data_IF_411341034794
#
_entry.id   IF_411341034794
#
_cell.length_a   1.000
_cell.length_b   1.000
_cell.length_c   1.000
_cell.angle_alpha   90.00
_cell.angle_beta   90.00
_cell.angle_gamma   90.00
#
_symmetry.space_group_name_H-M   'P 1'
#
loop_
_entity.id
_entity.type
_entity.pdbx_description
1 polymer ?
#
# COMPACT_ATOMS: atom_id res chain seq x y z
N UNK A 1 1.16 5.31 21.40
CA UNK A 1 1.13 7.25 20.80
C UNK A 1 1.11 6.66 19.37
N UNK A 2 2.04 5.23 19.23
CA UNK A 2 1.85 4.72 17.87
C UNK A 2 1.33 3.17 17.93
N UNK A 3 0.74 2.94 17.44
CA UNK A 3 -0.20 1.49 16.97
C UNK A 3 0.62 1.16 15.74
N UNK A 4 1.49 -0.15 15.64
CA UNK A 4 1.69 -0.49 14.47
C UNK A 4 1.37 -2.02 14.80
N UNK A 5 0.53 -2.63 14.29
CA UNK A 5 -0.05 -4.27 14.00
C UNK A 5 -0.01 -4.99 12.97
N UNK A 6 0.05 -6.16 13.19
CA UNK A 6 -0.83 -6.63 11.55
C UNK A 6 -2.92 -5.97 11.84
N UNK A 7 -3.34 -6.30 10.51
CA UNK A 7 -4.44 -5.60 10.15
C UNK A 7 -5.70 -6.31 11.34
N UNK A 8 -5.44 -7.94 11.78
CA UNK A 8 -6.34 -8.49 12.10
C UNK A 8 -6.66 -8.47 13.52
N UNK A 9 -5.05 -8.34 14.44
CA UNK A 9 -4.92 -7.83 15.37
C UNK A 9 -5.35 -6.32 16.00
N UNK A 10 -5.69 -5.65 14.75
CA UNK A 10 -5.74 -4.36 14.64
C UNK A 10 -7.59 -3.99 15.17
N UNK A 11 -8.36 -5.21 14.48
CA UNK A 11 -9.40 -5.26 14.39
C UNK A 11 -9.81 -5.93 16.30
N UNK A 12 -8.97 -6.96 16.39
CA UNK A 12 -9.14 -7.50 17.51
C UNK A 12 -9.21 -6.79 18.95
N UNK A 13 -8.02 -5.30 18.35
CA UNK A 13 -7.51 -4.62 19.90
C UNK A 13 -7.91 -3.36 19.87
N UNK A 14 -7.95 -2.77 18.32
CA UNK A 14 -8.92 -1.58 18.06
C UNK A 14 -10.17 -0.91 17.48
N UNK A 15 -11.06 -2.12 17.28
CA UNK A 15 -12.20 -2.32 16.53
C UNK A 15 -12.91 -1.23 15.79
N UNK A 16 -13.37 -0.38 17.23
CA UNK A 16 -13.99 1.16 16.67
C UNK A 16 -12.75 1.65 15.29
N UNK A 17 -11.78 2.36 16.31
CA UNK A 17 -10.65 2.91 15.17
C UNK A 17 -10.52 2.82 14.00
N UNK A 18 -9.89 0.99 13.77
CA UNK A 18 -10.86 0.25 12.29
C UNK A 18 -11.92 0.77 11.82
N UNK A 19 -12.87 0.45 12.25
CA UNK A 19 -14.17 0.48 11.34
C UNK A 19 -14.58 1.79 10.78
N UNK A 20 -14.06 3.43 12.24
CA UNK A 20 -14.25 4.34 11.36
C UNK A 20 -13.60 4.91 10.13
N UNK A 21 -12.03 4.14 9.96
CA UNK A 21 -12.09 4.79 8.46
C UNK A 21 -11.24 3.58 7.68
N UNK A 22 -11.52 2.11 7.71
CA UNK A 22 -11.83 0.92 6.67
C UNK A 22 -12.48 1.33 5.86
N UNK A 23 -12.13 1.57 4.29
CA UNK A 23 -13.21 2.09 3.03
C UNK A 23 -13.80 3.02 3.01
N UNK A 24 -13.26 4.03 3.76
CA UNK A 24 -13.21 5.75 3.52
C UNK A 24 -12.65 6.07 2.47
N UNK A 25 -11.56 5.41 2.23
CA UNK A 25 -10.90 6.12 1.03
C UNK A 25 -10.75 5.24 -0.17
N UNK A 26 -10.30 3.87 0.23
CA UNK A 26 -10.78 2.98 -1.14
C UNK A 26 -11.81 2.15 -0.86
N UNK A 27 -13.40 2.71 -1.51
CA UNK A 27 -14.38 2.38 -0.84
C UNK A 27 -14.69 0.69 -1.21
N UNK A 28 -15.33 -0.32 -0.94
CA UNK A 28 -15.75 -1.52 -1.80
C UNK A 28 -15.97 -1.58 -3.27
N UNK A 29 -16.91 -0.34 -3.51
CA UNK A 29 -17.06 -0.58 -5.34
C UNK A 29 -15.86 0.36 -6.41
N UNK A 30 -15.00 0.76 -5.56
CA UNK A 30 -14.08 1.67 -6.73
C UNK A 30 -13.20 0.71 -7.34
N UNK A 31 -13.18 -0.51 -8.06
CA UNK A 31 -12.69 -1.27 -8.61
C UNK A 31 -13.05 -2.18 -8.63
N UNK A 32 -13.16 -3.60 -9.61
CA UNK A 32 -12.75 -4.96 -9.75
C UNK A 32 -12.14 -5.43 -8.35
N UNK A 33 -10.71 -5.30 -8.32
CA UNK A 33 -9.99 -5.91 -7.74
C UNK A 33 -10.11 -5.03 -5.90
N UNK A 34 -10.43 -4.23 -5.77
CA UNK A 34 -10.77 -3.68 -4.65
C UNK A 34 -12.12 -4.06 -4.13
N UNK A 35 -12.83 -4.46 -4.90
CA UNK A 35 -14.34 -5.52 -4.38
C UNK A 35 -13.94 -6.83 -3.90
N UNK A 36 -12.82 -7.38 -5.06
CA UNK A 36 -12.39 -8.82 -4.29
C UNK A 36 -11.47 -8.93 -2.82
N UNK A 37 -10.63 -7.96 -2.96
CA UNK A 37 -9.59 -7.41 -1.98
C UNK A 37 -10.75 -7.66 -0.97
N UNK A 38 -11.77 -6.23 -0.52
CA UNK A 38 -12.42 -5.83 1.15
C UNK A 38 -13.05 -7.54 0.75
N UNK A 39 -13.48 -8.23 0.29
CA UNK A 39 -13.96 -9.35 0.98
C UNK A 39 -13.08 -10.35 1.10
N UNK A 40 -12.21 -10.76 0.41
CA UNK A 40 -11.31 -12.08 0.77
C UNK A 40 -10.11 -11.64 1.52
N UNK A 41 -9.30 -10.25 1.97
CA UNK A 41 -8.12 -10.11 2.40
C UNK A 41 -7.97 -11.05 3.95
N UNK A 42 -6.82 -10.85 3.74
CA UNK A 42 -5.94 -12.40 4.51
C UNK A 42 -5.34 -11.80 5.65
N UNK A 43 -4.57 -10.63 4.91
CA UNK A 43 -3.40 -9.78 5.65
C UNK A 43 -3.63 -8.64 5.26
N UNK A 44 -2.12 -7.90 5.92
CA UNK A 44 -1.90 -6.67 5.85
C UNK A 44 -1.69 -5.88 6.97
N UNK A 45 -1.55 -4.83 7.36
CA UNK A 45 -1.22 -3.82 8.65
C UNK A 45 -1.77 -2.96 8.55
N UNK A 46 -2.21 -2.65 10.41
CA UNK A 46 -2.73 -1.45 10.65
C UNK A 46 -1.72 -0.55 11.40
N UNK A 47 -1.73 0.71 10.70
CA UNK A 47 -1.28 1.40 11.10
C UNK A 47 -1.64 3.22 12.16
N UNK A 48 -1.28 3.71 13.18
CA UNK A 48 -1.86 4.75 13.63
C UNK A 48 -0.77 5.54 14.48
N UNK A 49 -0.98 6.68 14.41
CA UNK A 49 0.39 7.84 14.97
C UNK A 49 -0.93 8.62 15.68
N UNK A 50 -0.53 8.97 16.40
CA UNK A 50 -1.72 10.06 17.43
C UNK A 50 -0.98 11.31 17.28
N UNK A 51 -1.83 12.31 17.23
CA UNK A 51 -1.84 13.74 17.55
C UNK A 51 -0.01 14.53 18.35
N UNK A 52 0.36 15.09 17.80
CA UNK A 52 1.79 15.86 17.85
C UNK A 52 2.80 14.82 18.21
N UNK A 53 2.95 13.42 17.61
CA UNK A 53 3.72 12.50 17.79
C UNK A 53 4.60 12.35 16.35
N UNK A 54 5.92 12.57 16.87
CA UNK A 54 7.14 12.53 15.70
C UNK A 54 7.75 10.94 16.31
N UNK A 55 7.50 10.17 14.98
CA UNK A 55 8.04 9.07 15.30
C UNK A 55 9.35 8.54 15.04
N UNK A 56 10.25 8.69 15.85
CA UNK A 56 11.59 8.52 15.52
C UNK A 56 11.98 6.96 15.43
N UNK A 57 11.00 6.23 14.94
CA UNK A 57 11.67 4.94 14.22
C UNK A 57 10.96 4.55 12.52
N UNK A 58 11.92 3.83 11.73
CA UNK A 58 11.16 3.38 10.45
C UNK A 58 10.32 2.60 10.75
N UNK A 59 8.93 2.21 10.63
CA UNK A 59 8.27 1.76 10.32
C UNK A 59 8.21 1.06 9.30
N UNK A 60 8.52 -0.39 9.51
CA UNK A 60 8.71 -1.64 8.01
C UNK A 60 7.52 -2.69 8.56
N UNK A 61 7.31 -3.06 6.78
CA UNK A 61 6.72 -4.27 7.10
C UNK A 61 7.47 -5.05 5.92
N UNK A 62 7.55 -6.26 6.29
CA UNK A 62 7.73 -7.28 5.14
C UNK A 62 6.97 -8.12 4.92
N UNK A 63 6.86 -8.13 3.74
CA UNK A 63 5.55 -9.70 3.52
C UNK A 63 6.27 -10.23 2.27
N UNK A 64 7.04 -11.36 3.04
CA UNK A 64 7.10 -12.85 1.96
C UNK A 64 6.60 -13.84 1.93
N UNK A 65 5.97 -13.52 0.29
CA UNK A 65 4.89 -14.99 0.60
C UNK A 65 5.75 -16.67 0.68
N UNK A 66 5.48 -16.94 1.11
CA UNK A 66 6.00 -18.61 1.33
C UNK A 66 5.72 -19.86 1.08
N UNK A 67 4.10 -19.78 0.72
CA UNK A 67 2.99 -20.81 0.36
C UNK A 67 3.16 -20.89 -1.40
N UNK A 68 2.48 -21.69 -1.88
CA UNK A 68 2.32 -21.79 -3.44
C UNK A 68 0.82 -20.86 -3.61
N UNK A 69 0.36 -20.39 -2.78
CA UNK A 69 -0.79 -19.93 -3.13
C UNK A 69 -1.09 -19.03 -4.11
N UNK A 70 -2.14 -19.45 -4.95
CA UNK A 70 -2.24 -18.91 -6.17
C UNK A 70 -2.72 -17.24 -6.01
N UNK A 71 -3.07 -16.81 -5.10
CA UNK A 71 -3.36 -15.71 -4.99
C UNK A 71 -3.19 -14.76 -3.30
N UNK A 72 -2.38 -13.51 -3.12
CA UNK A 72 -2.57 -13.05 -1.96
C UNK A 72 -3.73 -11.63 -1.82
N UNK A 73 -4.13 -11.44 -1.09
CA UNK A 73 -4.89 -9.89 -0.91
C UNK A 73 -4.57 -9.36 0.85
N UNK A 74 -3.92 -8.68 0.27
CA UNK A 74 -3.68 -7.42 1.73
C UNK A 74 -4.71 -6.21 1.70
N UNK A 75 -4.46 -5.68 3.02
CA UNK A 75 -5.06 -4.36 3.06
C UNK A 75 -3.82 -3.51 4.10
N UNK A 76 -3.67 -2.65 3.85
CA UNK A 76 -3.02 -1.50 4.74
C UNK A 76 -4.06 -0.38 4.96
N UNK A 77 -4.13 -0.08 6.32
CA UNK A 77 -5.01 1.45 6.88
C UNK A 77 -3.85 2.42 7.61
N UNK A 78 -3.83 3.28 7.42
CA UNK A 78 -2.63 3.86 7.90
C UNK A 78 -2.89 5.72 7.88
N UNK A 79 -3.13 5.75 9.42
CA UNK A 79 -3.72 7.10 9.92
C UNK A 79 -2.49 7.78 10.46
N UNK A 80 -2.24 8.91 9.79
CA UNK A 80 -1.35 10.18 10.76
C UNK A 80 -2.36 11.13 10.86
N UNK A 81 -2.18 11.35 12.61
CA UNK A 81 -3.33 12.44 13.28
C UNK A 81 -2.37 13.56 12.78
N UNK A 82 -2.82 14.49 13.69
CA UNK A 82 -2.26 15.75 12.99
C UNK A 82 -1.04 16.35 13.65
N UNK A 83 -0.20 16.92 13.49
CA UNK A 83 0.91 17.66 13.60
C UNK A 83 1.72 15.94 13.77
N UNK A 84 1.25 14.88 13.36
CA UNK A 84 2.14 13.73 13.27
C UNK A 84 3.01 13.20 12.54
N UNK A 85 4.18 12.57 12.24
CA UNK A 85 5.30 12.39 11.81
C UNK A 85 5.72 10.88 11.69
N UNK A 86 5.58 10.45 10.49
CA UNK A 86 6.24 8.81 10.40
C UNK A 86 6.58 8.74 8.89
N UNK A 87 7.48 7.41 9.09
CA UNK A 87 8.50 7.23 7.86
C UNK A 87 7.86 5.70 7.84
N UNK A 88 7.19 5.30 6.92
CA UNK A 88 6.54 4.10 6.38
C UNK A 88 6.96 3.26 5.16
N UNK A 89 7.51 2.08 5.42
CA UNK A 89 8.41 1.18 4.15
C UNK A 89 7.33 -0.22 3.91
N UNK A 90 6.98 -0.83 3.25
CA UNK A 90 6.24 -1.38 2.87
C UNK A 90 7.80 -2.65 1.74
N UNK A 91 8.06 -3.70 2.25
CA UNK A 91 9.05 -4.29 1.40
C UNK A 91 8.12 -6.12 1.13
N UNK A 92 8.31 -5.88 -0.36
CA UNK A 92 7.61 -7.62 -0.79
C UNK A 92 8.90 -8.26 -0.94
N UNK A 93 9.04 -9.24 -1.37
CA UNK A 93 9.90 -10.18 -1.85
C UNK A 93 9.18 -11.62 -2.50
N UNK A 94 8.64 -11.66 -3.19
CA UNK A 94 8.31 -13.65 -3.71
C UNK A 94 9.59 -14.41 -4.14
N UNK A 95 9.29 -15.87 -3.78
CA UNK A 95 10.36 -17.04 -4.55
C UNK A 95 9.52 -16.90 -5.86
N UNK A 96 10.59 -17.68 -6.55
CA UNK A 96 10.19 -18.28 -7.71
C UNK A 96 9.13 -19.67 -7.78
N UNK A 97 8.11 -19.37 -8.58
CA UNK A 97 6.81 -20.65 -8.58
C UNK A 97 6.68 -20.71 -9.65
N UNK A 98 5.94 -22.30 -10.02
CA UNK A 98 6.21 -22.61 -11.36
C UNK A 98 4.36 -22.13 -11.65
N UNK A 99 3.82 -21.63 -10.93
CA UNK A 99 2.58 -21.03 -11.41
C UNK A 99 2.49 -19.72 -11.81
N UNK A 100 1.87 -18.64 -11.93
CA UNK A 100 1.14 -17.54 -11.90
C UNK A 100 0.62 -17.29 -10.71
N UNK A 101 1.05 -16.21 -10.19
CA UNK A 101 0.40 -15.56 -9.07
C UNK A 101 -0.11 -14.21 -9.23
N UNK A 102 -0.86 -13.70 -8.07
CA UNK A 102 -1.87 -13.39 -7.95
C UNK A 102 -1.89 -12.29 -7.03
N UNK A 103 -1.29 -11.22 -6.95
CA UNK A 103 -1.11 -10.04 -5.82
C UNK A 103 -2.09 -8.88 -5.64
N UNK A 104 -2.90 -8.99 -4.76
CA UNK A 104 -4.12 -7.49 -4.76
C UNK A 104 -3.70 -7.16 -3.63
N UNK A 105 -3.39 -5.62 -3.59
CA UNK A 105 -3.20 -4.84 -2.09
C UNK A 105 -4.34 -3.87 -2.43
N UNK A 106 -4.68 -3.35 -1.25
CA UNK A 106 -5.59 -2.30 -0.87
C UNK A 106 -4.55 -1.30 0.22
N UNK A 107 -4.57 0.10 -0.18
CA UNK A 107 -3.95 0.39 1.34
C UNK A 107 -4.76 2.11 0.75
N UNK A 108 -4.80 2.26 2.00
CA UNK A 108 -5.91 3.62 2.80
C UNK A 108 -4.44 4.20 3.55
N UNK A 109 -4.76 5.53 3.01
CA UNK A 109 -3.34 6.50 4.19
C UNK A 109 -4.71 7.55 4.05
N UNK A 110 -5.04 8.46 5.43
CA UNK A 110 -5.03 9.56 5.92
C UNK A 110 -4.39 10.35 6.64
N UNK A 111 -3.89 11.15 6.16
CA UNK A 111 -2.87 12.13 6.75
C UNK A 111 -3.70 13.38 7.11
N UNK A 112 -3.52 13.47 8.21
CA UNK A 112 -4.47 14.70 9.16
C UNK A 112 -4.09 16.20 8.86
N UNK A 113 -3.99 17.37 9.47
CA UNK A 113 -3.87 18.43 9.55
C UNK A 113 -2.53 18.82 10.22
N UNK A 114 -1.53 19.14 9.09
CA UNK A 114 -0.16 19.65 9.38
C UNK A 114 0.59 17.86 10.06
N UNK A 115 0.08 16.91 9.28
CA UNK A 115 1.08 15.51 9.31
C UNK A 115 1.70 15.49 8.46
N UNK A 116 2.26 14.84 8.32
CA UNK A 116 3.43 14.04 7.41
C UNK A 116 3.70 12.58 7.26
N UNK A 117 3.73 12.65 5.61
CA UNK A 117 3.76 10.72 5.77
C UNK A 117 5.18 10.16 4.50
N UNK A 118 5.98 10.00 5.19
CA UNK A 118 6.63 9.04 3.88
C UNK A 118 6.84 7.93 3.98
N UNK A 119 5.67 7.06 2.71
CA UNK A 119 5.39 6.37 2.56
C UNK A 119 6.66 5.71 1.18
N UNK A 120 6.73 4.80 1.40
CA UNK A 120 8.00 3.92 0.54
C UNK A 120 7.32 2.52 0.18
N UNK A 121 7.64 2.25 -0.77
CA UNK A 121 7.85 0.60 -1.34
C UNK A 121 9.05 -0.05 -1.90
N UNK A 122 8.78 -1.38 -1.65
CA UNK A 122 10.04 -1.59 -2.64
C UNK A 122 9.45 -3.06 -2.60
N UNK A 123 9.65 -3.72 -3.56
CA UNK A 123 8.97 -4.54 -4.49
C UNK A 123 9.74 -6.10 -5.47
N UNK A 124 10.65 -6.54 -5.17
CA UNK A 124 10.72 -7.67 -5.85
C UNK A 124 10.23 -8.91 -6.16
N UNK A 125 9.52 -9.07 -7.41
CA UNK A 125 8.62 -10.42 -7.49
C UNK A 125 9.02 -11.19 -8.56
N UNK A 126 8.04 -12.42 -8.72
CA UNK A 126 8.59 -13.52 -9.65
C UNK A 126 8.04 -12.97 -11.17
N UNK A 127 9.03 -13.21 -12.27
CA UNK A 127 8.61 -12.49 -13.52
C UNK A 127 7.93 -13.33 -14.64
N UNK A 128 8.17 -14.59 -13.91
CA UNK A 128 7.44 -15.98 -14.83
C UNK A 128 9.12 -16.39 -15.72
N UNK A 129 8.90 -17.37 -16.54
CA UNK A 129 9.99 -18.13 -17.24
C UNK A 129 10.30 -17.08 -18.37
N UNK A 130 11.36 -17.71 -18.94
CA UNK A 130 11.64 -17.04 -20.95
C UNK A 130 10.69 -16.61 -21.64
N UNK A 131 9.47 -17.47 -21.58
CA UNK A 131 8.28 -18.04 -22.45
C UNK A 131 7.15 -16.98 -22.04
N UNK A 132 7.30 -16.49 -20.88
CA UNK A 132 6.41 -15.32 -20.23
C UNK A 132 5.94 -16.22 -19.62
N UNK A 133 6.08 -17.48 -19.08
CA UNK A 133 4.25 -18.23 -18.67
C UNK A 133 4.72 -18.27 -16.74
N UNK A 134 3.79 -18.80 -16.13
CA UNK A 134 4.18 -17.81 -14.84
C UNK A 134 4.10 -16.22 -14.56
N UNK A 135 4.80 -16.58 -13.47
CA UNK A 135 5.34 -14.99 -12.89
C UNK A 135 4.08 -13.86 -12.02
N UNK A 136 4.27 -12.86 -11.47
CA UNK A 136 3.06 -12.45 -10.61
C UNK A 136 2.61 -11.08 -11.13
N UNK A 137 1.31 -11.27 -11.31
CA UNK A 137 0.04 -10.36 -11.73
C UNK A 137 0.20 -9.38 -10.50
N UNK A 138 0.88 -8.11 -10.53
CA UNK A 138 0.38 -7.19 -9.60
C UNK A 138 -0.38 -5.86 -9.59
N UNK A 139 -1.73 -5.74 -8.80
CA UNK A 139 -2.88 -4.88 -9.12
C UNK A 139 -2.96 -4.53 -7.87
N UNK A 140 -2.85 -3.51 -7.48
CA UNK A 140 -2.71 -2.64 -6.36
C UNK A 140 -3.44 -1.17 -6.41
N UNK A 141 -4.42 -1.02 -5.68
CA UNK A 141 -4.99 0.18 -4.95
C UNK A 141 -4.06 0.86 -4.38
N UNK A 142 -3.30 1.91 -4.36
CA UNK A 142 -2.90 2.89 -3.38
C UNK A 142 -4.00 4.08 -3.20
N UNK A 143 -4.43 4.88 -1.84
CA UNK A 143 -4.75 5.75 -1.97
C UNK A 143 -4.62 6.68 -0.55
N UNK A 144 -4.08 8.31 -0.80
CA UNK A 144 -3.91 8.85 0.21
C UNK A 144 -5.10 10.19 0.57
N UNK A 145 -5.66 10.71 1.28
CA UNK A 145 -6.10 11.92 1.62
C UNK A 145 -4.99 12.78 2.34
N UNK A 146 -4.89 13.83 1.72
CA UNK A 146 -4.06 15.20 2.88
C UNK A 146 -5.33 15.98 3.21
N UNK A 147 -5.17 16.25 4.26
CA UNK A 147 -5.81 17.23 5.22
C UNK A 147 -4.93 18.62 4.51
N UNK A 148 -5.61 19.62 5.73
CA UNK A 148 -4.71 20.92 5.61
C UNK A 148 -3.61 20.95 6.13
N UNK A 149 -2.92 21.85 5.28
CA UNK A 149 -1.06 21.43 5.34
C UNK A 149 -0.42 19.99 5.75
N UNK A 150 -1.19 19.17 5.24
CA UNK A 150 -0.81 17.35 5.46
C UNK A 150 0.26 17.55 4.14
N UNK A 151 0.81 16.52 4.63
CA UNK A 151 2.21 16.48 3.55
C UNK A 151 2.05 14.45 3.22
N UNK A 152 2.35 14.69 1.53
CA UNK A 152 2.51 12.90 1.48
C UNK A 152 3.11 12.55 0.51
N UNK A 153 4.54 11.74 0.99
CA UNK A 153 5.82 11.38 -0.11
C UNK A 153 5.79 10.15 -0.41
N UNK A 154 5.42 9.88 -1.44
CA UNK A 154 5.10 8.30 -1.90
C UNK A 154 6.49 8.09 -2.75
N UNK A 155 7.33 7.32 -2.00
CA UNK A 155 8.47 6.35 -3.07
C UNK A 155 8.18 5.19 -3.29
N UNK A 156 8.30 4.54 -4.43
CA UNK A 156 8.43 3.17 -5.21
C UNK A 156 9.47 2.60 -6.00
N UNK A 157 9.88 1.44 -5.25
CA UNK A 157 10.55 1.42 -6.37
C UNK A 157 9.68 -0.34 -6.87
N UNK A 158 10.00 -0.65 -8.29
CA UNK A 158 9.12 -2.13 -8.39
C UNK A 158 10.28 -2.84 -9.76
N UNK A 159 10.29 -3.89 -9.12
CA UNK A 159 10.98 -5.13 -10.36
C UNK A 159 10.19 -6.25 -10.16
N UNK A 160 10.24 -6.99 -11.37
CA UNK A 160 10.08 -8.55 -11.02
C UNK A 160 8.45 -9.39 -11.52
N UNK A 161 7.40 -7.89 -11.24
CA UNK A 161 6.12 -8.59 -11.45
C UNK A 161 6.59 -9.50 -13.43
N UNK A 162 5.45 -9.80 -13.49
CA UNK A 162 5.13 -10.29 -15.25
C UNK A 162 4.19 -9.50 -15.48
N UNK A 163 3.03 -8.88 -15.03
CA UNK A 163 2.23 -7.34 -15.50
C UNK A 163 1.90 -7.06 -13.89
N UNK A 164 2.38 -5.34 -13.98
CA UNK A 164 2.20 -4.29 -12.92
C UNK A 164 1.30 -3.43 -13.33
N UNK A 165 0.06 -3.27 -12.67
CA UNK A 165 -0.99 -2.44 -12.79
C UNK A 165 -1.34 -1.25 -10.97
N UNK A 166 -0.63 -0.37 -11.94
CA UNK A 166 -1.11 0.87 -10.31
C UNK A 166 -0.73 2.09 -10.43
N UNK A 167 -1.41 2.50 -9.41
CA UNK A 167 -1.58 4.11 -9.92
C UNK A 167 -1.73 4.63 -8.42
N UNK A 168 -0.96 5.03 -7.46
CA UNK A 168 -1.13 5.36 -6.38
C UNK A 168 -1.52 6.88 -6.48
N UNK A 169 -2.97 7.35 -5.68
CA UNK A 169 -3.32 8.38 -5.57
C UNK A 169 -3.19 9.48 -4.58
N UNK A 170 -3.20 10.72 -4.18
CA UNK A 170 -3.18 11.35 -3.50
C UNK A 170 -4.59 12.23 -3.66
N UNK A 171 -5.64 12.45 -3.08
CA UNK A 171 -6.36 13.80 -3.11
C UNK A 171 -6.10 15.34 -2.06
N UNK A 172 -6.06 15.95 -2.61
CA UNK A 172 -5.43 17.13 -1.78
C UNK A 172 -7.22 17.87 -1.35
N UNK A 173 -7.43 17.49 -0.09
CA UNK A 173 -8.41 17.87 0.32
C UNK A 173 -8.56 19.11 0.55
N UNK A 174 -7.45 19.28 1.68
CA UNK A 174 -7.53 20.43 2.70
C UNK A 174 -6.51 21.38 2.14
N UNK A 175 -6.73 22.80 2.49
CA UNK A 175 -5.75 23.97 2.09
C UNK A 175 -4.60 23.66 2.42
N UNK A 176 -3.20 23.96 0.80
CA UNK A 176 -2.42 23.83 1.12
C UNK A 176 -1.83 22.80 1.59
N UNK A 177 -2.83 21.65 1.82
CA UNK A 177 -2.02 20.00 1.25
C UNK A 177 -0.96 19.35 -0.17
N UNK A 178 0.24 19.16 0.37
CA UNK A 178 0.93 18.88 -1.21
C UNK A 178 1.28 17.22 -1.19
N UNK A 179 1.47 16.36 -2.03
CA UNK A 179 1.87 16.11 -2.27
C UNK A 179 3.51 15.20 -3.27
N UNK A 180 4.27 14.37 -2.93
CA UNK A 180 5.12 13.97 -3.95
C UNK A 180 5.08 12.65 -4.74
N UNK A 181 5.29 12.02 -5.56
CA UNK A 181 5.45 10.91 -6.32
C UNK A 181 6.87 10.64 -6.52
N UNK A 182 7.80 9.56 -6.25
CA UNK A 182 8.98 9.10 -7.13
C UNK A 182 8.77 7.38 -7.15
N UNK A 183 8.44 7.34 -8.91
CA UNK A 183 8.52 6.48 -9.29
C UNK A 183 10.14 5.40 -9.98
N UNK A 184 10.38 4.31 -9.65
CA UNK A 184 11.26 3.30 -10.78
C UNK A 184 11.01 2.22 -10.56
N UNK A 185 10.90 2.00 -11.76
CA UNK A 185 9.95 0.56 -12.58
C UNK A 185 10.81 -0.05 -13.53
N UNK A 186 11.27 -1.70 -13.34
CA UNK A 186 12.52 -2.36 -13.98
C UNK A 186 11.59 -3.09 -14.57
N UNK A 187 11.58 -3.14 -15.79
CA UNK A 187 11.07 -4.25 -16.43
C UNK A 187 11.91 -4.91 -17.47
N UNK A 188 11.61 -6.13 -17.76
CA UNK A 188 12.82 -7.00 -19.05
C UNK A 188 11.74 -8.00 -19.59
N UNK A 189 12.51 -8.68 -21.18
CA UNK A 189 11.79 -9.10 -21.51
C UNK A 189 10.10 -9.19 -21.68
N UNK A 190 9.46 -10.10 -21.32
CA UNK A 190 7.75 -10.00 -21.74
C UNK A 190 7.06 -9.59 -20.05
N UNK A 191 7.91 -8.71 -19.78
CA UNK A 191 7.04 -8.26 -18.15
C UNK A 191 6.68 -6.75 -19.09
N UNK A 192 5.34 -6.60 -18.22
CA UNK A 192 4.32 -5.46 -18.45
C UNK A 192 4.10 -4.70 -17.58
N UNK A 193 4.25 -2.81 -17.54
CA UNK A 193 3.89 -1.97 -16.25
C UNK A 193 3.53 -1.16 -16.83
N UNK A 194 2.10 -1.33 -16.72
CA UNK A 194 1.01 0.41 -16.47
C UNK A 194 1.33 0.70 -15.09
N UNK A 195 1.99 1.74 -15.03
CA UNK A 195 2.04 2.59 -13.59
C UNK A 195 2.22 4.05 -14.06
N UNK A 196 1.66 4.33 -12.97
CA UNK A 196 1.19 5.70 -13.23
C UNK A 196 1.08 6.49 -11.24
N UNK A 197 0.60 7.88 -11.42
CA UNK A 197 0.02 8.36 -10.57
C UNK A 197 -1.02 8.98 -10.95
N UNK A 198 -1.57 9.61 -9.67
CA UNK A 198 -2.74 10.80 -9.54
C UNK A 198 -2.88 11.66 -8.59
N UNK A 199 -2.56 13.06 -9.10
CA UNK A 199 -3.01 13.83 -7.88
C UNK A 199 -4.06 14.68 -8.70
N UNK A 200 -5.00 15.15 -7.29
CA UNK A 200 -6.65 15.07 -7.28
C UNK A 200 -6.56 16.61 -6.44
#
# INVERSE_FOLDING_TARGET
GVIFIPFFDGINYFPYLIFSYIGTIVSLEDNFFSTLNSIIFSGGSFCFIAKNIKCNINLSTYFRTQSEDFAQFERTLLIVSSSAFVIYTEVFSAPIFLESQLHVALVEILVKNKGTLNYSTVQNWYRGDQSGEGGLYNFTTKRGWCLKNAFLNWVQIEMGSAITWKYPSTYLIGDNSSSDFFSLSLVSEMQIADTGNKML
#
